data_IF_108895802342
#
_entry.id   IF_108895802342
#
_cell.length_a   1.000
_cell.length_b   1.000
_cell.length_c   1.000
_cell.angle_alpha   90.00
_cell.angle_beta   90.00
_cell.angle_gamma   90.00
#
_symmetry.space_group_name_H-M   'P 1'
#
loop_
_entity.id
_entity.type
_entity.pdbx_description
1 polymer ?
#
# COMPACT_ATOMS: atom_id res chain seq x y z
N UNK A 1 -5.02 50.70 -57.36
CA UNK A 1 -6.26 49.98 -56.36
C UNK A 1 -5.85 48.84 -55.80
N UNK A 2 -5.45 48.92 -54.51
CA UNK A 2 -5.28 47.14 -53.63
C UNK A 2 -6.67 47.20 -53.39
N UNK A 3 -7.07 46.01 -53.91
CA UNK A 3 -8.34 44.82 -53.51
C UNK A 3 -8.07 44.99 -51.58
N UNK A 4 -9.77 44.90 -51.26
CA UNK A 4 -9.63 44.68 -50.16
C UNK A 4 -9.89 43.25 -49.64
N UNK A 5 -9.35 42.71 -48.13
CA UNK A 5 -9.18 41.24 -47.93
C UNK A 5 -9.99 40.91 -47.19
N UNK A 6 -10.40 40.01 -47.39
CA UNK A 6 -11.61 39.13 -47.22
C UNK A 6 -11.26 39.05 -45.55
N UNK A 7 -12.51 39.13 -44.78
CA UNK A 7 -12.63 39.09 -43.93
C UNK A 7 -12.71 37.47 -43.38
N UNK A 8 -12.02 36.95 -42.46
CA UNK A 8 -11.74 35.55 -41.87
C UNK A 8 -12.81 35.42 -41.21
N UNK A 9 -13.66 34.67 -41.72
CA UNK A 9 -14.60 34.02 -40.67
C UNK A 9 -14.64 33.68 -38.80
N UNK A 10 -15.09 34.30 -38.12
CA UNK A 10 -15.07 33.97 -36.86
C UNK A 10 -15.51 32.29 -36.55
N UNK A 11 -14.09 31.49 -36.35
CA UNK A 11 -14.68 30.13 -35.74
C UNK A 11 -15.12 30.48 -34.55
N UNK A 12 -16.26 29.55 -34.13
CA UNK A 12 -17.24 29.56 -33.07
C UNK A 12 -16.17 28.71 -32.11
N UNK A 13 -16.17 29.62 -30.78
CA UNK A 13 -14.98 28.76 -29.95
C UNK A 13 -15.71 27.37 -29.49
N UNK A 14 -15.17 26.57 -30.03
CA UNK A 14 -15.54 25.18 -30.10
C UNK A 14 -15.34 24.28 -28.62
N UNK A 15 -16.41 23.45 -28.66
CA UNK A 15 -16.56 22.53 -26.74
C UNK A 15 -15.38 22.03 -26.66
N UNK A 16 -14.37 22.93 -26.18
CA UNK A 16 -12.83 22.31 -25.59
C UNK A 16 -12.88 22.77 -24.19
N UNK A 17 -13.89 23.46 -23.37
CA UNK A 17 -13.59 23.79 -22.17
C UNK A 17 -13.73 22.66 -21.13
N UNK A 18 -14.46 21.56 -21.40
CA UNK A 18 -14.78 21.02 -20.22
C UNK A 18 -13.33 19.76 -20.10
N UNK A 19 -12.70 18.91 -21.31
CA UNK A 19 -11.45 18.28 -21.37
C UNK A 19 -10.74 19.00 -20.70
N UNK A 20 -9.91 20.10 -21.22
CA UNK A 20 -8.90 20.94 -20.43
C UNK A 20 -8.94 21.70 -19.09
N UNK A 21 -10.29 21.32 -18.67
CA UNK A 21 -10.76 21.87 -17.24
C UNK A 21 -10.57 20.59 -16.01
N UNK A 22 -10.88 19.64 -16.79
CA UNK A 22 -10.50 18.24 -16.47
C UNK A 22 -8.32 17.70 -16.88
N UNK A 23 -8.46 18.17 -17.56
CA UNK A 23 -6.46 18.31 -17.42
C UNK A 23 -5.69 19.09 -16.54
N UNK A 24 -6.89 20.32 -16.65
CA UNK A 24 -5.84 20.94 -15.75
C UNK A 24 -6.45 20.58 -13.96
N UNK A 25 -7.58 19.96 -13.71
CA UNK A 25 -7.50 19.43 -12.79
C UNK A 25 -6.76 18.14 -12.08
N UNK A 26 -6.58 17.18 -13.32
CA UNK A 26 -6.00 16.26 -12.70
C UNK A 26 -4.23 16.56 -12.42
N UNK A 27 -3.88 17.52 -13.48
CA UNK A 27 -2.67 17.96 -13.48
C UNK A 27 -2.02 19.02 -11.86
N UNK A 28 -3.35 19.84 -11.35
CA UNK A 28 -2.97 20.59 -10.37
C UNK A 28 -3.42 19.55 -8.95
N UNK A 29 -4.16 18.30 -8.65
CA UNK A 29 -4.04 17.17 -8.36
C UNK A 29 -3.08 16.49 -7.68
N UNK A 30 -2.31 16.29 -9.00
CA UNK A 30 -1.28 15.16 -8.90
C UNK A 30 0.14 15.98 -8.90
N UNK A 31 0.49 17.40 -9.31
CA UNK A 31 1.19 18.02 -8.93
C UNK A 31 1.30 18.34 -6.97
N UNK A 32 -0.39 18.96 -6.73
CA UNK A 32 -0.11 19.44 -5.79
C UNK A 32 0.05 17.96 -4.43
N UNK A 33 -0.66 16.78 -4.86
CA UNK A 33 -0.32 15.88 -4.10
C UNK A 33 0.50 14.25 -4.39
N UNK A 34 1.25 14.95 -4.79
CA UNK A 34 2.09 13.26 -5.50
C UNK A 34 2.82 12.80 -4.82
N UNK A 35 3.88 14.12 -4.31
CA UNK A 35 5.01 13.27 -2.63
C UNK A 35 3.74 12.73 -2.02
N UNK A 36 3.00 13.16 -1.49
CA UNK A 36 2.12 13.10 -0.26
C UNK A 36 1.43 11.40 -0.51
N UNK A 37 0.92 11.26 -1.71
CA UNK A 37 0.06 10.38 -1.71
C UNK A 37 1.26 9.06 -2.11
N UNK A 38 2.16 9.85 -3.26
CA UNK A 38 3.20 8.70 -3.03
C UNK A 38 3.68 8.29 -1.84
N UNK A 39 4.10 9.09 -0.93
CA UNK A 39 4.54 8.51 0.16
C UNK A 39 3.11 7.12 0.95
N UNK A 40 2.03 8.08 0.87
CA UNK A 40 1.36 6.95 1.21
C UNK A 40 1.24 5.64 0.16
N UNK A 41 1.44 6.11 -0.89
CA UNK A 41 1.27 4.55 -1.43
C UNK A 41 2.41 3.51 -1.26
N UNK A 42 4.02 4.55 -1.15
CA UNK A 42 4.99 3.80 -0.68
C UNK A 42 5.23 2.98 0.05
N UNK A 43 4.46 3.48 1.58
CA UNK A 43 4.60 2.64 2.41
C UNK A 43 3.70 1.78 2.63
N UNK A 44 2.03 1.53 1.85
CA UNK A 44 1.75 0.62 1.27
C UNK A 44 1.61 -0.34 0.77
N UNK A 45 2.57 -0.23 -0.57
CA UNK A 45 3.41 -1.44 -0.90
C UNK A 45 4.39 -2.13 -0.43
N UNK A 46 5.30 -1.29 0.35
CA UNK A 46 6.07 -1.75 1.36
C UNK A 46 5.31 -2.45 2.47
N UNK A 47 4.29 -2.20 2.92
CA UNK A 47 3.46 -3.04 4.03
C UNK A 47 3.18 -4.50 3.33
N UNK A 48 2.57 -4.62 2.40
CA UNK A 48 2.61 -5.70 1.55
C UNK A 48 3.83 -7.09 2.04
N UNK A 49 5.04 -6.86 2.00
CA UNK A 49 5.95 -7.52 2.26
C UNK A 49 6.30 -7.47 4.06
N UNK A 50 5.39 -6.72 4.75
CA UNK A 50 6.00 -6.43 6.07
C UNK A 50 6.25 -7.60 6.67
N UNK A 51 5.90 -9.09 6.75
CA UNK A 51 5.99 -10.05 7.26
C UNK A 51 7.20 -10.60 7.15
N UNK A 52 7.07 -10.97 5.71
CA UNK A 52 8.65 -10.93 4.88
C UNK A 52 10.19 -10.25 5.70
N UNK A 53 9.74 -9.39 5.61
CA UNK A 53 10.88 -8.39 6.16
C UNK A 53 11.51 -8.73 7.99
N UNK A 54 9.79 -8.63 8.67
CA UNK A 54 9.80 -9.39 10.21
C UNK A 54 10.53 -10.52 10.16
N UNK A 55 10.04 -11.65 9.09
CA UNK A 55 10.62 -13.20 9.12
C UNK A 55 12.10 -12.74 9.41
N UNK A 56 13.02 -12.33 7.87
CA UNK A 56 13.82 -11.93 8.05
C UNK A 56 14.80 -11.09 9.08
N UNK A 57 14.23 -10.33 9.54
CA UNK A 57 14.80 -9.73 10.87
C UNK A 57 14.37 -10.27 12.16
N UNK A 58 13.73 -11.12 12.33
CA UNK A 58 13.41 -11.58 13.61
C UNK A 58 13.43 -13.45 13.30
N UNK A 59 14.93 -13.89 13.96
CA UNK A 59 14.58 -15.35 14.17
C UNK A 59 14.06 -16.24 14.74
N UNK A 60 13.31 -16.02 15.51
CA UNK A 60 11.75 -16.53 16.59
C UNK A 60 11.06 -16.97 15.46
N UNK A 61 10.61 -16.22 13.85
CA UNK A 61 9.78 -16.17 13.52
C UNK A 61 9.77 -17.67 12.45
N UNK A 62 10.81 -18.28 12.26
CA UNK A 62 11.52 -18.94 11.46
C UNK A 62 10.69 -20.56 11.67
N UNK A 63 10.49 -21.29 10.97
CA UNK A 63 10.57 -22.55 11.36
C UNK A 63 10.63 -23.39 10.02
N UNK A 64 11.04 -24.56 10.68
CA UNK A 64 11.26 -25.52 8.75
C UNK A 64 9.86 -26.45 9.11
N UNK A 65 9.59 -26.46 7.71
CA UNK A 65 8.04 -27.32 7.65
C UNK A 65 8.29 -29.00 8.29
N UNK A 66 7.35 -29.27 8.93
CA UNK A 66 7.74 -30.69 9.91
C UNK A 66 6.30 -31.33 9.67
N UNK A 67 6.05 -30.46 8.45
CA UNK A 67 4.59 -31.37 7.66
C UNK A 67 3.18 -31.42 8.79
N UNK A 68 2.89 -32.81 9.46
CA UNK A 68 1.54 -32.59 10.23
C UNK A 68 1.74 -31.52 11.40
N UNK A 69 0.73 -30.50 11.33
CA UNK A 69 0.37 -29.81 12.36
C UNK A 69 0.00 -30.52 14.38
N UNK A 70 0.94 -29.92 15.00
CA UNK A 70 0.85 -30.24 16.41
C UNK A 70 -0.70 -30.14 16.75
N UNK A 71 -1.41 -28.97 16.28
CA UNK A 71 -3.10 -28.69 16.55
C UNK A 71 -2.87 -27.60 17.53
N UNK A 72 -3.56 -26.63 17.25
CA UNK A 72 -3.88 -25.23 18.53
C UNK A 72 -4.19 -26.04 19.87
N UNK A 73 -4.04 -26.80 20.61
CA UNK A 73 -4.48 -27.29 21.85
C UNK A 73 -2.83 -26.83 22.15
N UNK A 74 -1.71 -27.92 22.05
CA UNK A 74 -0.30 -27.78 22.45
C UNK A 74 -0.15 -26.49 22.03
N UNK A 75 -0.27 -25.79 20.86
CA UNK A 75 0.36 -24.75 20.70
C UNK A 75 0.35 -23.49 21.51
N UNK A 76 -1.35 -23.15 21.73
CA UNK A 76 -1.63 -22.12 22.94
C UNK A 76 -1.17 -22.47 24.08
N UNK A 77 -0.92 -24.17 24.76
CA UNK A 77 -0.51 -24.56 25.76
C UNK A 77 0.79 -24.04 25.88
N UNK A 78 1.66 -24.22 24.88
CA UNK A 78 3.28 -24.24 24.92
C UNK A 78 3.62 -22.48 24.90
N UNK A 79 2.69 -21.81 24.58
CA UNK A 79 2.90 -19.98 24.74
C UNK A 79 2.81 -19.71 25.88
N UNK A 80 1.45 -20.54 26.76
CA UNK A 80 0.86 -20.31 28.11
C UNK A 80 2.13 -20.47 28.66
N UNK A 81 2.60 -21.60 29.15
CA UNK A 81 3.72 -22.36 29.54
C UNK A 81 5.01 -21.53 29.86
N UNK A 82 5.23 -21.38 28.49
CA UNK A 82 6.76 -20.25 28.25
C UNK A 82 6.57 -19.16 29.29
N UNK A 83 5.60 -18.32 29.38
CA UNK A 83 4.97 -17.22 29.90
C UNK A 83 3.66 -17.14 30.72
N UNK A 84 4.09 -18.15 32.18
CA UNK A 84 2.59 -18.07 32.95
C UNK A 84 2.36 -16.43 33.48
N UNK A 85 2.84 -15.88 34.15
CA UNK A 85 2.48 -14.51 33.84
C UNK A 85 2.05 -13.44 33.03
N UNK A 86 1.86 -14.10 31.75
CA UNK A 86 1.35 -13.36 30.38
C UNK A 86 0.18 -13.58 29.95
N UNK A 87 -0.91 -12.20 29.79
CA UNK A 87 -2.18 -13.19 29.43
C UNK A 87 -2.24 -13.60 27.29
N UNK A 88 -2.34 -14.56 27.46
CA UNK A 88 -3.19 -14.86 25.88
C UNK A 88 -4.03 -13.90 25.16
N UNK A 89 -3.84 -12.57 24.44
CA UNK A 89 -5.41 -12.17 23.93
C UNK A 89 -5.43 -12.77 22.77
N UNK A 90 -4.80 -13.39 21.58
CA UNK A 90 -4.96 -14.39 21.10
C UNK A 90 -3.93 -15.19 19.60
N UNK A 91 -3.89 -15.78 19.09
CA UNK A 91 -3.04 -16.95 18.44
C UNK A 91 -3.23 -16.76 16.99
N UNK A 92 -2.75 -16.71 16.05
CA UNK A 92 -3.31 -16.53 14.55
C UNK A 92 -2.07 -17.14 13.76
N UNK A 93 -2.22 -18.30 13.00
CA UNK A 93 -1.35 -19.07 12.44
C UNK A 93 0.27 -18.20 11.14
N UNK A 94 1.10 -18.52 11.32
CA UNK A 94 2.23 -18.18 10.28
C UNK A 94 1.28 -18.10 8.97
N UNK A 95 1.73 -17.12 8.25
CA UNK A 95 1.57 -16.61 6.77
C UNK A 95 2.17 -17.40 6.19
N UNK A 96 3.05 -18.21 5.97
CA UNK A 96 3.19 -19.37 5.17
C UNK A 96 3.73 -20.45 6.05
N UNK A 97 4.10 -21.81 5.48
CA UNK A 97 4.79 -23.03 6.42
C UNK A 97 6.37 -22.92 6.69
N UNK A 98 6.39 -21.63 6.04
CA UNK A 98 8.05 -21.36 6.91
C UNK A 98 7.93 -20.59 8.18
N UNK A 99 6.65 -20.02 8.33
CA UNK A 99 6.61 -19.05 9.46
C UNK A 99 5.86 -19.81 11.07
N UNK A 100 6.69 -19.79 12.01
CA UNK A 100 5.81 -19.98 13.18
C UNK A 100 4.94 -19.04 13.49
N UNK A 101 3.82 -20.15 14.33
CA UNK A 101 2.67 -18.80 14.57
C UNK A 101 2.47 -18.18 15.96
N UNK A 102 2.14 -17.21 16.27
CA UNK A 102 2.23 -16.16 16.33
C UNK A 102 0.85 -15.79 17.55
N UNK A 103 1.30 -15.87 18.73
CA UNK A 103 0.80 -15.68 20.28
C UNK A 103 0.58 -14.01 20.47
N UNK A 104 -0.03 -13.69 20.97
CA UNK A 104 -0.25 -11.89 21.47
C UNK A 104 -0.10 -12.76 22.52
N UNK A 105 0.50 -11.59 23.74
CA UNK A 105 0.63 -11.90 25.02
C UNK A 105 0.75 -10.44 25.52
N UNK A 106 -0.23 -10.45 26.41
CA UNK A 106 -0.39 -8.75 27.16
C UNK A 106 0.49 -9.32 28.59
N UNK A 107 1.76 -8.65 29.26
CA UNK A 107 2.81 -8.62 30.45
C UNK A 107 1.70 -7.64 31.16
N UNK A 108 1.68 -8.05 32.59
CA UNK A 108 1.67 -7.71 33.90
C UNK A 108 1.47 -5.90 33.63
N UNK A 109 2.39 -5.27 33.26
CA UNK A 109 2.70 -3.92 33.12
C UNK A 109 1.58 -3.00 31.74
N UNK A 110 0.64 -4.23 31.33
CA UNK A 110 -0.34 -3.81 30.53
C UNK A 110 0.50 -3.20 29.08
N UNK A 111 1.85 -3.79 28.93
CA UNK A 111 2.66 -4.21 27.75
C UNK A 111 2.02 -5.14 26.64
N UNK A 112 2.60 -5.70 25.48
CA UNK A 112 2.16 -6.50 24.53
C UNK A 112 3.71 -6.90 24.01
N UNK A 113 3.57 -8.22 23.79
CA UNK A 113 4.90 -9.16 22.68
C UNK A 113 3.96 -9.79 22.53
N UNK A 114 5.25 -10.58 20.99
CA UNK A 114 4.27 -11.80 20.56
C UNK A 114 5.54 -12.87 20.99
N UNK A 115 4.64 -13.81 21.16
CA UNK A 115 5.50 -15.33 21.45
C UNK A 115 5.08 -15.91 19.98
N UNK A 116 6.27 -16.46 19.19
CA UNK A 116 6.29 -17.65 18.60
C UNK A 116 6.64 -18.62 19.00
N UNK A 117 5.22 -19.82 18.04
CA UNK A 117 5.70 -21.52 18.58
C UNK A 117 5.34 -21.62 17.29
N UNK A 118 6.85 -23.07 17.53
CA UNK A 118 6.32 -23.69 15.79
C UNK A 118 4.92 -24.73 16.17
N UNK A 119 4.08 -24.45 14.57
CA UNK A 119 3.38 -24.97 14.26
C UNK A 119 3.24 -26.45 14.41
N UNK A 120 4.16 -27.25 14.33
CA UNK A 120 4.68 -28.74 14.04
C UNK A 120 5.38 -29.31 14.78
N UNK A 121 6.00 -28.79 15.88
CA UNK A 121 6.53 -29.21 16.83
C UNK A 121 5.77 -28.75 18.36
N UNK A 122 4.76 -27.60 18.44
CA UNK A 122 4.48 -26.73 19.24
C UNK A 122 5.57 -26.38 20.61
N UNK A 123 6.59 -26.52 19.79
CA UNK A 123 7.86 -25.76 20.97
C UNK A 123 7.88 -24.05 20.31
N UNK A 124 7.98 -23.37 21.57
CA UNK A 124 8.38 -22.17 21.78
C UNK A 124 10.14 -21.65 21.19
N UNK A 125 9.66 -20.62 19.91
CA UNK A 125 11.01 -20.60 19.37
C UNK A 125 11.84 -18.85 19.98
N UNK A 126 10.48 -18.44 20.05
CA UNK A 126 11.28 -17.07 21.28
C UNK A 126 10.15 -16.39 21.20
N UNK A 127 10.56 -14.86 21.52
CA UNK A 127 9.38 -13.77 21.40
C UNK A 127 10.23 -12.63 20.80
N UNK A 128 9.18 -11.79 20.67
CA UNK A 128 9.37 -10.05 20.08
C UNK A 128 8.77 -9.13 20.51
N UNK A 129 9.39 -8.15 20.26
CA UNK A 129 8.38 -6.65 20.70
C UNK A 129 6.53 -6.18 19.73
N UNK A 130 6.48 -5.99 20.37
CA UNK A 130 5.40 -5.24 19.99
C UNK A 130 5.13 -4.59 19.20
N UNK A 131 6.37 -3.57 18.72
CA UNK A 131 6.35 -2.33 17.69
C UNK A 131 7.93 -3.59 16.82
N UNK A 132 7.22 -4.13 15.47
CA UNK A 132 8.02 -4.24 14.41
C UNK A 132 7.68 -3.43 12.82
N UNK A 133 8.50 -4.14 11.78
CA UNK A 133 7.72 -3.50 10.79
C UNK A 133 6.94 -3.69 9.99
N UNK A 134 6.05 -4.59 10.71
CA UNK A 134 4.32 -4.88 9.88
C UNK A 134 4.34 -3.57 10.86
N UNK A 135 3.70 -3.67 12.05
CA UNK A 135 3.44 -2.24 12.90
C UNK A 135 3.60 -0.88 12.80
N UNK A 136 5.13 -0.42 12.34
CA UNK A 136 5.55 0.15 11.72
C UNK A 136 4.66 0.69 10.26
N UNK A 137 5.19 0.13 9.37
CA UNK A 137 4.50 0.06 7.85
C UNK A 137 2.89 0.25 7.62
N UNK A 138 2.53 -0.31 8.94
CA UNK A 138 0.94 -0.75 8.59
C UNK A 138 0.54 1.05 9.13
N UNK A 139 1.02 1.42 10.40
CA UNK A 139 0.73 2.54 11.07
C UNK A 139 1.30 3.79 10.32
N UNK A 140 2.54 3.99 10.02
CA UNK A 140 2.63 5.05 9.12
C UNK A 140 1.65 5.08 7.61
N UNK A 141 1.27 3.57 7.16
CA UNK A 141 0.54 4.00 5.90
C UNK A 141 -1.06 4.42 6.20
N UNK A 142 -1.43 3.94 7.36
CA UNK A 142 -2.89 4.16 7.79
C UNK A 142 -3.32 5.21 8.18
N UNK A 143 -2.41 5.55 9.11
CA UNK A 143 -2.67 7.14 9.88
C UNK A 143 -1.19 7.70 9.68
N UNK A 144 -0.18 7.18 9.20
CA UNK A 144 0.69 8.60 9.26
C UNK A 144 1.67 8.55 11.23
N UNK A 145 1.81 7.43 11.80
CA UNK A 145 1.96 7.48 12.96
C UNK A 145 1.35 8.55 13.69
N UNK A 146 0.55 9.21 13.72
CA UNK A 146 -0.64 10.17 14.06
C UNK A 146 -1.78 9.37 14.30
N UNK A 147 -2.20 10.11 15.42
CA UNK A 147 -3.36 9.41 17.08
C UNK A 147 -4.24 9.26 15.59
N UNK A 148 -5.10 8.09 15.91
CA UNK A 148 -5.82 7.24 15.29
C UNK A 148 -7.36 8.18 14.64
N UNK A 149 -7.66 8.93 15.76
CA UNK A 149 -8.85 9.82 15.57
C UNK A 149 -8.64 10.90 14.45
N UNK A 150 -7.17 10.99 13.94
CA UNK A 150 -6.78 12.20 12.94
C UNK A 150 -5.72 11.77 11.75
N UNK A 151 -5.49 10.85 12.11
CA UNK A 151 -4.10 10.19 10.59
C UNK A 151 -5.30 9.84 9.48
N UNK A 152 -6.36 8.58 10.50
CA UNK A 152 -7.15 7.74 9.40
C UNK A 152 -8.18 8.41 8.72
N UNK A 153 -8.87 9.43 9.38
CA UNK A 153 -9.81 10.47 8.66
C UNK A 153 -8.70 11.30 7.13
N UNK A 154 -7.38 11.40 7.74
CA UNK A 154 -6.80 12.48 6.50
C UNK A 154 -6.48 11.83 5.41
N UNK A 155 -6.07 10.36 5.89
CA UNK A 155 -5.59 9.16 4.76
C UNK A 155 -6.34 9.16 4.27
N UNK A 156 -7.52 8.81 4.53
CA UNK A 156 -8.85 7.79 4.00
C UNK A 156 -9.60 9.53 2.82
N UNK A 157 -9.07 10.93 3.05
CA UNK A 157 -9.84 11.79 2.66
C UNK A 157 -8.86 12.14 1.25
N UNK A 158 -7.96 11.15 1.06
CA UNK A 158 -6.75 10.68 0.09
C UNK A 158 -7.48 10.53 -1.32
N UNK A 159 -8.36 8.91 -0.76
CA UNK A 159 -9.38 8.41 -1.37
C UNK A 159 -10.02 9.16 -3.02
N UNK A 160 -10.89 10.67 -2.20
CA UNK A 160 -11.80 11.45 -3.24
C UNK A 160 -10.62 11.93 -4.23
N UNK A 161 -9.31 12.54 -3.64
CA UNK A 161 -8.61 12.87 -5.26
C UNK A 161 -7.92 11.94 -5.80
N UNK A 162 -7.67 11.01 -5.50
CA UNK A 162 -7.41 9.96 -6.08
C UNK A 162 -8.08 9.36 -6.85
N UNK A 163 -9.46 9.23 -6.36
CA UNK A 163 -10.90 9.00 -7.30
C UNK A 163 -11.06 9.86 -8.54
N UNK A 164 -10.96 11.07 -8.06
CA UNK A 164 -11.15 12.19 -9.37
C UNK A 164 -9.94 12.28 -10.17
N UNK A 165 -8.60 12.17 -9.81
CA UNK A 165 -7.38 11.70 -10.82
C UNK A 165 -7.65 10.69 -11.11
N UNK A 166 -8.20 9.45 -10.83
CA UNK A 166 -8.22 8.29 -11.99
C UNK A 166 -9.58 8.50 -13.15
N UNK A 167 -10.59 9.28 -12.37
CA UNK A 167 -12.13 9.26 -13.81
C UNK A 167 -11.19 10.31 -14.36
N UNK A 168 -10.93 11.52 -14.31
CA UNK A 168 -10.15 12.60 -15.08
C UNK A 168 -9.13 11.84 -16.14
N UNK A 169 -8.56 10.81 -15.88
CA UNK A 169 -7.24 10.48 -16.71
C UNK A 169 -7.65 9.38 -17.81
N UNK A 170 -9.23 9.02 -17.71
CA UNK A 170 -9.71 7.89 -18.13
C UNK A 170 -10.68 8.64 -19.19
N UNK A 171 -11.13 9.61 -19.13
CA UNK A 171 -11.89 10.94 -19.38
C UNK A 171 -11.13 11.74 -20.60
N UNK A 172 -9.95 12.10 -19.91
CA UNK A 172 -8.45 13.02 -20.86
C UNK A 172 -8.42 11.89 -22.03
N UNK A 173 -8.16 10.72 -21.80
CA UNK A 173 -7.49 9.91 -22.25
C UNK A 173 -8.06 8.75 -23.12
N UNK A 174 -9.31 9.04 -24.14
CA UNK A 174 -9.77 8.24 -24.90
C UNK A 174 -9.93 6.75 -25.11
N UNK A 175 -8.75 6.52 -25.65
CA UNK A 175 -7.88 5.37 -26.25
C UNK A 175 -6.69 5.13 -24.72
N UNK A 176 -7.18 5.00 -23.56
CA UNK A 176 -6.42 4.34 -22.88
C UNK A 176 -5.93 2.94 -23.01
N UNK A 177 -6.81 2.34 -23.34
CA UNK A 177 -6.47 1.04 -23.47
C UNK A 177 -5.33 0.75 -24.66
N UNK A 178 -5.00 1.66 -25.34
CA UNK A 178 -3.74 1.14 -26.36
C UNK A 178 -2.62 1.32 -25.48
N UNK A 179 -2.63 1.86 -24.39
CA UNK A 179 -1.70 2.34 -23.05
C UNK A 179 -0.83 1.25 -23.34
N UNK A 180 -1.52 0.08 -22.61
CA UNK A 180 -0.76 -1.09 -21.94
C UNK A 180 0.39 -2.00 -22.83
N UNK A 181 0.55 -1.89 -24.27
CA UNK A 181 1.79 -1.88 -24.92
C UNK A 181 2.93 -1.25 -25.41
N UNK A 182 2.22 0.24 -24.67
CA UNK A 182 3.21 1.60 -25.11
C UNK A 182 4.32 1.46 -24.73
N UNK A 183 5.77 1.12 -25.11
CA UNK A 183 6.94 1.34 -24.66
C UNK A 183 7.45 2.81 -24.37
N UNK A 184 8.04 3.29 -23.06
CA UNK A 184 8.18 4.65 -23.03
C UNK A 184 9.70 4.72 -24.06
N UNK A 185 9.79 5.85 -24.51
CA UNK A 185 10.92 5.88 -24.98
C UNK A 185 12.21 6.61 -24.44
N UNK A 186 13.42 5.83 -24.19
CA UNK A 186 14.37 6.13 -23.32
C UNK A 186 15.06 7.41 -24.07
N UNK A 187 15.14 7.09 -25.71
CA UNK A 187 15.69 8.65 -26.58
C UNK A 187 15.17 9.92 -26.05
N UNK A 188 13.96 10.33 -24.99
CA UNK A 188 13.30 11.25 -24.90
C UNK A 188 13.55 11.98 -23.54
N UNK A 189 14.48 11.82 -22.67
CA UNK A 189 14.66 11.95 -21.79
C UNK A 189 13.70 12.79 -20.40
N UNK A 190 13.28 13.96 -21.80
CA UNK A 190 11.66 15.41 -21.00
C UNK A 190 10.55 14.38 -20.38
N UNK A 191 10.29 13.65 -21.66
CA UNK A 191 8.95 12.67 -22.05
C UNK A 191 8.94 11.55 -20.86
N UNK A 192 10.06 10.52 -21.19
CA UNK A 192 10.11 9.56 -20.20
C UNK A 192 9.31 9.10 -19.34
N UNK A 193 9.48 10.28 -18.14
CA UNK A 193 8.68 9.99 -17.00
C UNK A 193 7.85 10.34 -17.09
N UNK A 194 6.62 11.02 -17.66
CA UNK A 194 5.39 11.02 -18.50
C UNK A 194 4.72 9.73 -19.32
N UNK A 195 5.59 9.12 -20.29
CA UNK A 195 5.61 7.55 -20.58
C UNK A 195 5.39 6.57 -20.02
N UNK A 196 6.56 6.33 -18.84
CA UNK A 196 6.60 5.68 -17.39
C UNK A 196 5.12 5.57 -16.58
N UNK A 197 4.72 7.14 -16.00
CA UNK A 197 3.49 7.62 -16.06
C UNK A 197 2.49 7.08 -15.71
N UNK A 198 2.38 6.86 -17.06
CA UNK A 198 0.70 6.80 -18.19
C UNK A 198 0.75 5.32 -18.45
N UNK A 199 2.26 4.31 -18.38
CA UNK A 199 1.96 3.01 -18.80
C UNK A 199 1.71 2.41 -17.46
N UNK A 200 2.65 3.38 -16.24
CA UNK A 200 2.43 2.57 -14.79
C UNK A 200 0.70 2.85 -14.41
N UNK A 201 0.08 3.72 -14.75
CA UNK A 201 -0.99 4.23 -14.11
C UNK A 201 -2.05 2.96 -14.90
N UNK A 202 -2.04 3.02 -16.29
CA UNK A 202 -2.77 2.07 -17.11
C UNK A 202 -2.71 0.99 -16.47
N UNK A 203 -1.53 0.04 -16.00
CA UNK A 203 -1.35 -1.13 -15.55
C UNK A 203 -1.74 -0.95 -13.66
N UNK A 204 -1.29 -0.25 -13.19
CA UNK A 204 -2.49 -0.35 -11.91
C UNK A 204 -3.99 -0.51 -12.30
N UNK A 205 -4.30 -0.19 -13.15
CA UNK A 205 -6.03 -0.17 -13.47
C UNK A 205 -6.66 -1.75 -12.91
N UNK A 206 -5.91 -2.27 -12.47
CA UNK A 206 -6.29 -3.82 -12.18
C UNK A 206 -6.10 -3.73 -11.00
N UNK A 207 -5.89 -2.98 -10.38
CA UNK A 207 -5.59 -3.13 -8.62
C UNK A 207 -6.32 -2.55 -7.69
N UNK A 208 -7.72 -1.43 -8.46
CA UNK A 208 -8.37 -0.63 -8.21
C UNK A 208 -9.74 -1.39 -8.52
#
# INVERSE_FOLDING_TARGET
>A
MRQPVPARPNRPASAASGRRLWFDLHSWLGLKLCLFMGFVCLTGTLAVFSQEIDWLLHAPMRVADGGGHAGWGPVIHAAQAAHPDWELEGITAGHTRLFAARAQMRLPDGKRRFVWVNPYTAQVTGDTGWFNTQRLLRNTHRHLMLPVAWGVPLVASLSIPLLLSLLSSLYIYKKWWRGFFKRPDPSRPRRLWGDVHRLAGVWSLWFL
#
